data_IF_001382318987
#
_entry.id   IF_001382318987
#
_cell.length_a   1.000
_cell.length_b   1.000
_cell.length_c   1.000
_cell.angle_alpha   90.00
_cell.angle_beta   90.00
_cell.angle_gamma   90.00
#
_symmetry.space_group_name_H-M   'P 1'
#
loop_
_entity.id
_entity.type
_entity.pdbx_description
1 polymer ?
#
# COMPACT_ATOMS: atom_id res chain seq x y z
N UNK A 1 -16.80 -2.07 -2.46
CA UNK A 1 -16.30 -1.88 -1.61
C UNK A 1 -15.41 -3.11 -1.13
N UNK A 2 -13.99 -2.75 -1.26
CA UNK A 2 -13.06 -4.15 -1.02
C UNK A 2 -11.99 -3.30 -0.25
N UNK A 3 -11.88 -3.84 0.59
CA UNK A 3 -10.06 -3.69 1.05
C UNK A 3 -8.96 -4.74 1.25
N UNK A 4 -8.26 -4.44 0.82
CA UNK A 4 -6.85 -5.29 0.96
C UNK A 4 -5.70 -4.81 2.08
N UNK A 5 -5.65 -5.71 2.89
CA UNK A 5 -4.70 -5.95 3.86
C UNK A 5 -3.28 -6.09 3.73
N UNK A 6 -2.48 -5.37 3.86
CA UNK A 6 -0.92 -6.37 3.13
C UNK A 6 -0.33 -5.68 4.60
N UNK A 7 -0.02 -7.08 5.39
CA UNK A 7 1.50 -6.61 6.83
C UNK A 7 2.40 -7.02 5.94
N UNK A 8 3.70 -6.15 6.12
CA UNK A 8 4.90 -6.39 5.78
C UNK A 8 5.82 -6.22 7.16
N UNK A 9 7.36 -7.02 7.15
CA UNK A 9 8.07 -6.48 7.61
C UNK A 9 9.13 -5.39 7.14
N UNK A 10 9.90 -5.00 7.79
CA UNK A 10 10.84 -3.81 7.36
C UNK A 10 12.05 -3.53 8.30
N UNK A 11 13.25 -3.00 8.04
CA UNK A 11 14.11 -2.66 9.03
C UNK A 11 13.85 -0.84 9.00
N UNK A 12 13.90 -1.04 10.77
CA UNK A 12 13.19 0.25 11.43
C UNK A 12 14.26 1.56 11.27
N UNK A 13 15.75 1.36 10.85
CA UNK A 13 16.67 1.62 10.95
C UNK A 13 16.83 2.34 9.57
N UNK A 14 16.03 1.91 8.53
CA UNK A 14 15.71 2.45 7.16
C UNK A 14 14.67 2.78 6.64
N UNK A 15 13.46 3.44 8.22
CA UNK A 15 12.64 3.56 7.60
C UNK A 15 12.11 5.02 6.99
N UNK A 16 12.92 5.87 7.26
CA UNK A 16 13.49 7.43 6.30
C UNK A 16 13.25 6.87 4.48
N UNK A 17 14.01 5.57 4.59
CA UNK A 17 14.27 5.32 2.86
C UNK A 17 12.90 4.94 2.29
N UNK A 18 12.38 3.74 3.17
CA UNK A 18 11.13 3.10 3.19
C UNK A 18 10.11 4.67 2.95
N UNK A 19 9.85 5.63 3.16
CA UNK A 19 9.03 6.45 3.63
C UNK A 19 9.23 6.94 2.35
N UNK A 20 10.39 7.67 1.90
CA UNK A 20 10.87 8.32 0.28
C UNK A 20 10.41 7.24 -0.76
N UNK A 21 10.70 6.19 -0.53
CA UNK A 21 10.43 5.25 -1.67
C UNK A 21 9.00 5.15 -1.76
N UNK A 22 8.15 4.91 -0.35
CA UNK A 22 6.78 5.17 -0.64
C UNK A 22 6.11 6.09 -1.63
N UNK A 23 6.92 7.49 -1.19
CA UNK A 23 6.41 8.00 -2.04
C UNK A 23 6.33 8.65 -3.36
N UNK A 24 7.55 7.81 -4.33
CA UNK A 24 7.87 7.30 -5.29
C UNK A 24 6.58 6.86 -6.16
N UNK A 25 5.91 5.44 -5.28
CA UNK A 25 4.98 4.91 -6.02
C UNK A 25 3.50 5.53 -5.57
N UNK A 26 3.34 7.14 -4.89
CA UNK A 26 2.29 7.67 -5.06
C UNK A 26 1.65 7.74 -6.58
N UNK A 27 2.28 8.16 -7.09
CA UNK A 27 1.57 8.42 -8.57
C UNK A 27 1.39 7.22 -8.75
N UNK A 28 1.95 6.20 -9.25
CA UNK A 28 1.82 5.09 -9.79
C UNK A 28 0.56 4.35 -9.02
N UNK A 29 0.13 3.96 -7.64
CA UNK A 29 -0.77 4.04 -6.82
C UNK A 29 -2.32 5.03 -7.60
N UNK A 30 -1.88 6.05 -7.58
CA UNK A 30 -2.79 6.79 -8.07
C UNK A 30 -3.33 6.77 -9.39
N UNK A 31 -3.01 5.94 -10.31
CA UNK A 31 -3.09 5.64 -11.77
C UNK A 31 -4.11 4.24 -11.56
N UNK A 32 -4.17 3.64 -10.60
CA UNK A 32 -4.30 2.41 -10.23
C UNK A 32 -6.14 2.57 -10.61
N UNK A 33 -6.64 2.37 -11.83
CA UNK A 33 -8.14 2.10 -11.51
C UNK A 33 -9.12 1.45 -10.78
N UNK A 34 -9.97 2.27 -9.81
CA UNK A 34 -10.44 1.35 -8.89
C UNK A 34 -10.11 1.73 -8.05
N UNK A 35 -8.59 2.01 -7.64
CA UNK A 35 -8.19 2.12 -6.37
C UNK A 35 -8.88 3.89 -5.55
N UNK A 36 -9.39 3.50 -4.97
CA UNK A 36 -10.00 4.98 -3.85
C UNK A 36 -8.81 5.41 -2.82
N UNK A 37 -8.49 4.65 -2.04
CA UNK A 37 -7.27 5.50 -0.91
C UNK A 37 -6.16 4.23 -0.90
N UNK A 38 -5.33 4.82 -0.21
CA UNK A 38 -4.12 3.60 0.26
C UNK A 38 -3.27 4.35 1.63
N UNK A 39 -3.12 3.77 2.64
CA UNK A 39 -2.92 4.04 3.97
C UNK A 39 -2.12 3.20 4.45
N UNK A 40 -0.76 3.74 4.77
CA UNK A 40 0.49 3.20 4.93
C UNK A 40 0.38 3.01 6.74
N UNK A 41 0.60 2.57 7.15
CA UNK A 41 0.94 2.90 8.90
C UNK A 41 2.17 1.48 9.61
N UNK A 42 2.58 2.34 10.43
CA UNK A 42 3.52 1.58 11.39
C UNK A 42 2.82 0.95 12.60
N UNK A 43 2.96 -0.51 12.74
CA UNK A 43 1.97 -1.44 13.68
C UNK A 43 2.88 -1.17 14.84
N UNK A 44 4.22 -1.62 14.57
CA UNK A 44 5.53 -2.21 15.59
C UNK A 44 6.76 -1.64 15.09
N UNK A 45 7.99 -1.96 15.72
CA UNK A 45 9.13 -1.63 15.31
C UNK A 45 9.57 -3.10 14.21
N UNK A 46 9.55 -1.95 13.12
CA UNK A 46 10.06 -3.22 12.17
C UNK A 46 8.84 -3.63 11.18
N UNK A 47 7.44 -3.65 11.60
CA UNK A 47 6.66 -4.07 11.37
C UNK A 47 5.38 -3.02 10.62
N UNK A 48 5.28 -2.99 9.31
CA UNK A 48 4.32 -2.24 8.88
C UNK A 48 2.89 -2.56 7.92
N UNK A 49 2.15 -1.96 7.67
CA UNK A 49 0.51 -2.24 7.39
C UNK A 49 -0.12 -1.79 6.23
N UNK A 50 -0.40 -1.97 4.79
CA UNK A 50 -1.07 -0.85 4.11
C UNK A 50 -1.89 -1.63 4.25
N UNK A 51 -2.86 -0.18 4.15
CA UNK A 51 -4.42 -0.20 3.72
C UNK A 51 -4.50 0.06 2.68
N UNK A 52 -5.27 -0.77 1.57
CA UNK A 52 -5.57 -0.24 0.03
C UNK A 52 -7.36 -0.73 -0.42
N UNK A 53 -8.32 0.35 0.03
CA UNK A 53 -9.49 0.79 -0.83
C UNK A 53 -10.05 0.54 -1.79
N UNK A 54 -10.73 -0.51 -2.63
CA UNK A 54 -11.02 -0.52 -3.77
C UNK A 54 -12.41 -0.31 -3.89
N UNK A 55 -12.83 -0.11 -4.88
CA UNK A 55 -14.38 0.43 -5.16
C UNK A 55 -15.18 -1.16 -5.40
N UNK A 56 -14.41 -2.06 -5.87
CA UNK A 56 -14.65 -3.33 -5.77
C UNK A 56 -13.66 -4.42 -5.63
N UNK A 57 -14.22 -5.70 -5.50
CA UNK A 57 -12.75 -6.78 -5.36
C UNK A 57 -12.40 -6.84 -6.67
N UNK A 58 -12.86 -7.60 -7.97
CA UNK A 58 -12.90 -7.48 -9.41
C UNK A 58 -11.55 -6.15 -9.55
N UNK A 59 -11.81 -5.19 -9.27
CA UNK A 59 -10.94 -3.89 -9.41
C UNK A 59 -9.29 -3.69 -8.67
N UNK A 60 -9.49 -4.84 -7.35
CA UNK A 60 -8.70 -5.43 -6.28
C UNK A 60 -7.44 -6.40 -7.09
N UNK A 61 -8.31 -7.02 -8.09
CA UNK A 61 -7.78 -8.34 -8.93
C UNK A 61 -7.21 -7.82 -10.07
N UNK A 62 -7.50 -6.61 -10.90
CA UNK A 62 -6.83 -6.03 -12.11
C UNK A 62 -5.24 -5.55 -11.79
N UNK A 63 -5.95 -5.27 -9.83
CA UNK A 63 -4.55 -3.79 -9.39
C UNK A 63 -3.40 -4.90 -9.39
N UNK A 64 -3.20 -5.78 -9.35
CA UNK A 64 -2.23 -6.75 -9.00
C UNK A 64 -1.28 -7.12 -10.24
N UNK A 65 -0.17 -6.93 -9.99
CA UNK A 65 0.83 -6.99 -10.69
C UNK A 65 0.72 -8.27 -11.47
N UNK A 66 1.17 -8.66 -12.90
CA UNK A 66 0.95 -10.18 -13.42
C UNK A 66 2.52 -10.60 -13.21
#
# INVERSE_FOLDING_TARGET
>A
MYFRVTTYGFDAARFDEFLAMADTFRDELNAIDGLESVHSCVVDEGQGMIVSRYASEAAADEAQPQ
#
